data_IF_493640506441
#
_entry.id   IF_493640506441
#
_cell.length_a   1.000
_cell.length_b   1.000
_cell.length_c   1.000
_cell.angle_alpha   90.00
_cell.angle_beta   90.00
_cell.angle_gamma   90.00
#
_symmetry.space_group_name_H-M   'P 1'
#
loop_
_entity.id
_entity.type
_entity.pdbx_description
1 polymer ?
#
# COMPACT_ATOMS: atom_id res chain seq x y z
N UNK A 1 -4.60 -24.91 17.75
CA UNK A 1 -3.58 -23.72 17.82
C UNK A 1 -3.56 -22.56 16.83
N UNK A 2 -3.89 -21.56 17.44
CA UNK A 2 -3.77 -20.46 15.72
C UNK A 2 -1.96 -20.29 15.62
N UNK A 3 -1.37 -20.63 14.74
CA UNK A 3 -0.32 -20.08 14.22
C UNK A 3 0.25 -18.99 13.94
N UNK A 4 0.52 -17.74 14.77
CA UNK A 4 0.78 -16.69 14.44
C UNK A 4 1.99 -16.58 13.78
N UNK A 5 2.60 -17.17 12.87
CA UNK A 5 3.30 -17.08 11.76
C UNK A 5 4.09 -15.60 11.19
N UNK A 6 4.76 -15.05 11.75
CA UNK A 6 5.71 -13.82 11.37
C UNK A 6 6.24 -14.37 10.04
N UNK A 7 5.55 -13.82 8.69
CA UNK A 7 7.16 -13.73 7.99
C UNK A 7 7.83 -12.02 7.79
N UNK A 8 8.89 -12.60 8.34
CA UNK A 8 10.33 -11.72 9.09
C UNK A 8 11.00 -11.60 7.66
N UNK A 9 10.62 -10.60 6.88
CA UNK A 9 11.69 -10.27 5.61
C UNK A 9 11.87 -8.97 5.47
N UNK A 10 13.46 -8.62 5.99
CA UNK A 10 13.68 -6.97 5.94
C UNK A 10 13.79 -7.07 4.62
N UNK A 11 14.28 -7.09 3.69
CA UNK A 11 14.06 -6.86 2.11
C UNK A 11 12.40 -6.00 2.03
N UNK A 12 11.63 -6.67 2.29
CA UNK A 12 10.03 -6.40 1.82
C UNK A 12 9.82 -5.12 3.27
N UNK A 13 10.33 -4.74 4.05
CA UNK A 13 10.39 -3.70 5.45
C UNK A 13 9.98 -2.62 4.37
N UNK A 14 11.17 -2.77 2.97
CA UNK A 14 11.12 -1.47 2.69
C UNK A 14 10.03 -0.93 1.56
N UNK A 15 8.85 -2.17 1.39
CA UNK A 15 8.09 -1.87 0.09
C UNK A 15 6.77 -1.04 1.73
N UNK A 16 6.88 -0.95 2.80
CA UNK A 16 6.31 -0.59 4.14
C UNK A 16 6.73 0.68 4.33
N UNK A 17 6.94 1.80 3.91
CA UNK A 17 7.61 3.23 4.68
C UNK A 17 6.80 3.91 5.49
N UNK A 18 7.94 3.48 6.56
CA UNK A 18 6.89 4.16 7.52
C UNK A 18 5.92 5.34 8.30
N UNK A 19 6.39 6.19 6.98
CA UNK A 19 5.39 7.14 6.39
C UNK A 19 3.60 6.79 6.58
N UNK A 20 3.70 5.95 5.78
CA UNK A 20 2.40 5.28 5.21
C UNK A 20 2.17 4.23 6.24
N UNK A 21 2.72 4.20 7.22
CA UNK A 21 2.03 2.51 7.79
C UNK A 21 1.60 3.30 9.58
N UNK A 22 2.22 4.47 9.67
CA UNK A 22 1.78 5.62 10.99
C UNK A 22 0.31 6.10 11.06
N UNK A 23 -0.06 6.34 9.66
CA UNK A 23 -1.58 6.87 9.71
C UNK A 23 -2.82 5.81 9.16
N UNK A 24 -2.36 4.53 8.79
CA UNK A 24 -3.56 4.15 7.93
C UNK A 24 -3.23 2.34 8.51
N UNK A 25 -4.34 1.47 8.64
CA UNK A 25 -3.93 -0.30 8.45
C UNK A 25 -3.94 -0.58 7.36
N UNK A 26 -2.74 -0.72 6.61
CA UNK A 26 -2.58 -1.29 5.48
C UNK A 26 -2.62 -2.48 5.44
N UNK A 27 -2.27 -3.35 4.29
CA UNK A 27 -2.48 -4.93 4.34
C UNK A 27 -1.78 -5.00 2.73
N UNK A 28 -0.81 -5.79 2.26
CA UNK A 28 -0.70 -6.01 1.31
C UNK A 28 -0.96 -6.57 0.40
N UNK A 29 -1.89 -6.43 -0.64
CA UNK A 29 -2.82 -7.60 -1.20
C UNK A 29 -2.15 -7.93 -2.88
N UNK A 30 -3.87 -8.71 -3.40
CA UNK A 30 -3.48 -9.37 -4.31
C UNK A 30 -1.89 -9.93 -4.85
N UNK A 31 -1.28 -9.74 -6.24
CA UNK A 31 -0.67 -10.51 -6.71
C UNK A 31 0.43 -10.52 -5.97
N UNK A 32 0.91 -9.46 -5.08
CA UNK A 32 2.12 -9.14 -4.52
C UNK A 32 1.93 -9.82 -3.13
N UNK A 33 1.33 -10.29 -2.20
CA UNK A 33 0.80 -11.29 -1.61
C UNK A 33 1.87 -12.70 -1.74
N UNK A 34 1.35 -13.24 -3.26
CA UNK A 34 1.68 -14.25 -3.70
C UNK A 34 3.17 -14.26 -3.22
N UNK A 35 3.54 -13.52 -4.41
CA UNK A 35 5.10 -12.83 -4.73
C UNK A 35 5.78 -13.01 -4.02
N UNK A 36 5.43 -12.32 -2.89
CA UNK A 36 6.18 -12.08 -1.27
C UNK A 36 6.03 -13.82 -0.61
N UNK A 37 5.53 -14.38 -0.87
CA UNK A 37 5.39 -15.68 0.30
C UNK A 37 5.88 -17.01 -1.14
N UNK A 38 6.42 -16.75 -2.79
CA UNK A 38 7.09 -17.16 -3.31
C UNK A 38 8.37 -16.87 -3.12
N UNK A 39 8.55 -15.69 -2.48
CA UNK A 39 10.27 -15.21 -2.99
C UNK A 39 10.68 -14.81 -4.09
N UNK A 40 9.51 -14.19 -4.47
CA UNK A 40 9.80 -13.11 -5.94
C UNK A 40 9.36 -11.68 -5.53
N UNK A 41 10.29 -11.19 -5.97
CA UNK A 41 10.27 -9.90 -5.74
C UNK A 41 8.63 -9.16 -7.23
N UNK A 42 7.62 -8.52 -5.98
CA UNK A 42 6.57 -8.13 -6.98
C UNK A 42 7.02 -6.78 -7.90
N UNK A 43 5.85 -7.31 -8.67
CA UNK A 43 6.41 -5.89 -9.76
C UNK A 43 5.61 -4.78 -9.27
N UNK A 44 4.11 -4.74 -9.06
CA UNK A 44 3.35 -3.99 -8.37
C UNK A 44 2.93 -3.84 -7.51
N UNK A 45 2.73 -3.07 -5.99
CA UNK A 45 2.27 -3.08 -4.90
C UNK A 45 0.76 -2.62 -5.12
N UNK A 46 -0.34 -3.87 -4.33
CA UNK A 46 -1.37 -3.17 -4.44
C UNK A 46 -1.82 -3.20 -2.89
N UNK A 47 -2.36 -2.30 -2.14
CA UNK A 47 -2.71 -1.99 -0.65
C UNK A 47 -4.12 -2.24 -0.35
N UNK A 48 -4.90 -2.77 0.26
CA UNK A 48 -5.73 -2.70 1.17
C UNK A 48 -5.61 -2.35 2.01
N UNK A 49 -6.91 -1.34 2.26
CA UNK A 49 -6.97 -0.13 4.17
C UNK A 49 -8.33 -0.18 4.38
N UNK A 50 -8.59 -0.23 5.50
CA UNK A 50 -10.04 -0.07 6.23
C UNK A 50 -10.28 1.81 5.98
N UNK A 51 -9.53 2.34 5.69
CA UNK A 51 -9.82 4.01 5.34
C UNK A 51 -10.70 4.01 4.22
N UNK A 52 -11.16 5.02 4.46
CA UNK A 52 -12.09 5.61 3.05
C UNK A 52 -11.62 6.30 2.19
N UNK A 53 -11.44 6.44 0.84
CA UNK A 53 -10.89 7.51 -0.28
C UNK A 53 -10.69 8.89 0.55
N UNK A 54 -11.66 9.07 0.68
CA UNK A 54 -11.80 10.45 1.68
C UNK A 54 -10.37 10.79 2.57
N UNK A 55 -10.39 9.68 3.83
CA UNK A 55 -9.70 9.75 4.75
C UNK A 55 -7.94 9.24 4.47
N UNK A 56 -8.27 8.45 3.25
CA UNK A 56 -6.76 8.06 2.31
C UNK A 56 -5.80 9.60 2.12
N UNK A 57 -7.07 10.91 1.19
CA UNK A 57 -6.36 11.77 0.60
C UNK A 57 -6.09 12.81 1.73
N UNK A 58 -6.83 12.67 2.81
CA UNK A 58 -6.71 13.77 3.63
C UNK A 58 -5.37 13.20 4.34
N UNK A 59 -4.71 12.00 4.33
CA UNK A 59 -3.67 11.51 5.51
C UNK A 59 -2.92 11.73 4.37
N UNK A 60 -2.75 11.15 3.23
CA UNK A 60 -1.69 11.42 2.27
C UNK A 60 -1.61 13.10 1.58
N UNK A 61 -1.91 14.02 2.10
CA UNK A 61 -1.59 15.37 1.64
C UNK A 61 -0.51 15.93 2.36
N UNK A 62 0.39 14.77 2.12
CA UNK A 62 2.00 15.66 2.30
C UNK A 62 3.14 15.82 1.36
N UNK A 63 3.77 16.75 1.42
CA UNK A 63 4.29 17.59 0.20
C UNK A 63 4.73 16.28 -0.75
N UNK A 64 5.52 15.56 -0.43
CA UNK A 64 6.12 14.17 -1.13
C UNK A 64 4.90 13.27 -1.82
N UNK A 65 3.83 13.21 -1.43
CA UNK A 65 3.00 12.35 -2.14
C UNK A 65 1.81 12.97 -3.32
N UNK A 66 1.70 12.50 -4.41
CA UNK A 66 1.34 13.05 -5.40
C UNK A 66 -0.31 12.25 -5.68
N UNK A 67 -0.81 12.71 -5.41
CA UNK A 67 -2.30 11.71 -6.56
C UNK A 67 -2.31 12.14 -8.03
N UNK A 68 -2.52 10.74 -8.70
CA UNK A 68 -2.37 10.52 -10.03
C UNK A 68 -3.66 10.05 -10.69
N UNK A 69 -4.79 9.72 -10.37
CA UNK A 69 -5.66 9.17 -10.76
C UNK A 69 -6.93 9.41 -9.72
N UNK A 70 -8.25 10.13 -10.03
CA UNK A 70 -9.42 10.41 -9.42
C UNK A 70 -10.29 9.72 -10.23
N UNK A 71 -10.42 8.79 -11.24
CA UNK A 71 -11.45 7.98 -12.03
C UNK A 71 -11.42 6.66 -11.12
N UNK A 72 -10.54 6.39 -10.57
CA UNK A 72 -10.17 4.98 -9.61
C UNK A 72 -10.96 5.11 -8.31
N UNK A 73 -11.23 6.40 -7.63
CA UNK A 73 -11.85 7.24 -6.63
C UNK A 73 -12.77 6.71 -6.41
N UNK A 74 -14.24 6.17 -7.44
CA UNK A 74 -15.20 6.02 -7.71
C UNK A 74 -15.37 4.32 -7.10
N UNK A 75 -14.46 3.62 -7.69
CA UNK A 75 -14.50 2.32 -7.25
C UNK A 75 -13.64 1.88 -5.49
N UNK A 76 -13.34 3.17 -5.25
CA UNK A 76 -12.94 3.04 -3.91
C UNK A 76 -11.02 2.78 -3.83
N UNK A 77 -10.74 3.33 -4.83
CA UNK A 77 -9.29 2.86 -5.11
C UNK A 77 -8.34 4.36 -5.59
N UNK A 78 -7.38 4.81 -4.50
CA UNK A 78 -6.46 5.77 -4.72
C UNK A 78 -5.32 5.43 -5.23
N UNK A 79 -4.82 6.21 -6.41
CA UNK A 79 -3.59 5.51 -7.19
C UNK A 79 -2.55 6.83 -6.85
N UNK A 80 -1.64 6.53 -5.85
CA UNK A 80 -0.25 7.37 -5.54
C UNK A 80 0.87 7.52 -5.70
N UNK A 81 1.85 8.67 -6.02
CA UNK A 81 2.69 8.45 -6.36
C UNK A 81 3.90 8.96 -5.32
N UNK A 82 4.77 8.12 -4.91
CA UNK A 82 5.89 8.80 -3.50
C UNK A 82 7.02 8.76 -4.40
N UNK A 83 7.61 10.00 -3.94
CA UNK A 83 9.29 10.38 -4.25
C UNK A 83 9.07 10.51 -5.59
N UNK A 84 8.07 11.04 -6.28
CA UNK A 84 8.24 11.16 -7.72
C UNK A 84 8.67 9.58 -8.29
N UNK A 85 8.93 8.44 -7.41
CA UNK A 85 9.48 7.41 -8.11
C UNK A 85 8.26 6.29 -8.53
N UNK A 86 7.30 6.15 -7.00
CA UNK A 86 6.76 4.81 -7.08
C UNK A 86 4.90 5.02 -7.46
N UNK A 87 4.34 4.24 -8.34
CA UNK A 87 3.15 4.54 -8.41
C UNK A 87 2.76 3.50 -7.57
N UNK A 88 1.77 3.31 -6.10
CA UNK A 88 0.82 2.48 -5.24
C UNK A 88 -0.51 2.86 -5.47
N UNK A 89 -1.19 1.66 -5.50
CA UNK A 89 -2.76 1.71 -5.57
C UNK A 89 -2.85 1.42 -4.11
N UNK A 90 -4.25 2.06 -3.52
CA UNK A 90 -4.86 1.64 -2.27
C UNK A 90 -6.03 1.74 -2.48
N UNK A 91 -6.65 0.76 -2.02
CA UNK A 91 -7.85 0.34 -2.28
C UNK A 91 -8.74 0.15 -0.88
N UNK A 92 -10.34 0.29 -0.48
CA UNK A 92 -10.77 0.40 0.43
C UNK A 92 -11.81 -0.68 0.83
#
# INVERSE_FOLDING_TARGET
ALINQKIDRSEYQTLLKPSLLKLIELCVADGAVRDILMVINPHDVDFAATATPEQIKHMLSEPNIRMINANGEQHGTITTRIDDKDNFEITT
#
